data_IF_758145247733
#
_entry.id   IF_758145247733
#
_cell.length_a   1.000
_cell.length_b   1.000
_cell.length_c   1.000
_cell.angle_alpha   90.00
_cell.angle_beta   90.00
_cell.angle_gamma   90.00
#
_symmetry.space_group_name_H-M   'P 1'
#
loop_
_entity.id
_entity.type
_entity.pdbx_description
1 polymer ?
#
# COMPACT_ATOMS: atom_id res chain seq x y z
N UNK A 1 -23.64 27.68 -35.04
CA UNK A 1 -22.43 26.10 -35.89
C UNK A 1 -21.04 26.58 -35.63
N UNK A 2 -20.61 27.64 -34.98
CA UNK A 2 -19.25 28.53 -35.22
C UNK A 2 -18.82 28.15 -33.37
N UNK A 3 -19.45 27.75 -32.48
CA UNK A 3 -19.39 27.61 -31.09
C UNK A 3 -18.71 26.51 -31.15
N UNK A 4 -19.55 25.13 -31.39
CA UNK A 4 -18.75 24.14 -31.27
C UNK A 4 -17.53 23.55 -32.53
N UNK A 5 -17.09 23.93 -33.11
CA UNK A 5 -15.56 23.80 -34.09
C UNK A 5 -15.10 24.97 -33.13
N UNK A 6 -15.05 25.97 -32.56
CA UNK A 6 -14.03 26.59 -31.40
C UNK A 6 -13.88 25.81 -30.04
N UNK A 7 -14.75 25.07 -29.69
CA UNK A 7 -14.63 23.79 -28.42
C UNK A 7 -13.65 22.34 -28.83
N UNK A 8 -13.57 21.97 -30.39
CA UNK A 8 -13.55 21.15 -30.38
C UNK A 8 -11.99 21.31 -31.44
N UNK A 9 -12.46 21.96 -32.65
CA UNK A 9 -11.06 22.14 -33.45
C UNK A 9 -10.22 23.36 -33.65
N UNK A 10 -10.36 24.37 -32.72
CA UNK A 10 -9.53 25.68 -32.59
C UNK A 10 -8.89 25.58 -31.92
N UNK A 11 -7.34 25.33 -31.81
CA UNK A 11 -6.48 25.26 -30.74
C UNK A 11 -6.58 26.35 -29.74
N UNK A 12 -7.76 26.18 -28.96
CA UNK A 12 -8.10 27.58 -27.90
C UNK A 12 -7.62 26.86 -26.54
N UNK A 13 -7.45 27.69 -25.39
CA UNK A 13 -7.76 27.06 -24.13
C UNK A 13 -8.36 26.23 -23.71
N UNK A 14 -9.82 26.81 -24.22
CA UNK A 14 -10.64 25.94 -23.33
C UNK A 14 -10.95 24.55 -24.82
N UNK A 15 -10.61 24.76 -25.59
CA UNK A 15 -10.52 23.09 -26.18
C UNK A 15 -9.33 22.59 -25.71
N UNK A 16 -7.91 23.18 -25.47
CA UNK A 16 -7.16 22.30 -24.79
C UNK A 16 -7.77 21.58 -23.36
N UNK A 17 -8.40 22.28 -22.56
CA UNK A 17 -9.06 21.55 -21.30
C UNK A 17 -10.02 20.90 -21.89
N UNK A 18 -10.74 20.84 -22.36
CA UNK A 18 -11.85 20.04 -22.71
C UNK A 18 -11.72 18.48 -23.68
N UNK A 19 -10.81 18.64 -24.39
CA UNK A 19 -9.90 17.40 -25.28
C UNK A 19 -9.32 16.42 -23.92
N UNK A 20 -8.62 17.19 -22.85
CA UNK A 20 -7.51 16.52 -21.58
C UNK A 20 -8.51 16.39 -20.90
N UNK A 21 -9.87 16.86 -20.70
CA UNK A 21 -10.87 16.01 -19.57
C UNK A 21 -11.43 15.18 -20.56
N UNK A 22 -12.17 15.24 -21.14
CA UNK A 22 -12.78 13.70 -22.03
C UNK A 22 -11.79 12.55 -22.29
N UNK A 23 -10.21 13.07 -22.68
CA UNK A 23 -9.48 11.62 -22.98
C UNK A 23 -9.23 11.07 -20.85
N UNK A 24 -8.93 11.80 -19.86
CA UNK A 24 -9.18 11.60 -18.68
C UNK A 24 -10.49 10.73 -18.44
N UNK A 25 -11.68 11.55 -18.55
CA UNK A 25 -13.49 10.85 -18.56
C UNK A 25 -13.13 9.27 -19.04
N UNK A 26 -12.96 9.68 -20.56
CA UNK A 26 -12.91 8.09 -21.12
C UNK A 26 -11.88 6.70 -20.59
N UNK A 27 -10.79 7.53 -20.87
CA UNK A 27 -9.77 6.52 -20.08
C UNK A 27 -9.96 6.02 -18.33
N UNK A 28 -10.76 6.99 -17.56
CA UNK A 28 -11.33 6.48 -16.19
C UNK A 28 -12.66 5.47 -16.17
N UNK A 29 -13.17 5.92 -17.33
CA UNK A 29 -14.32 5.07 -17.62
C UNK A 29 -13.91 3.55 -18.04
N UNK A 30 -12.94 3.64 -18.99
CA UNK A 30 -12.44 1.96 -19.53
C UNK A 30 -11.61 1.63 -18.51
N UNK A 31 -10.95 2.17 -17.22
CA UNK A 31 -10.21 1.62 -16.32
C UNK A 31 -11.29 0.99 -15.68
N UNK A 32 -12.26 0.74 -15.55
CA UNK A 32 -13.35 -0.27 -14.75
C UNK A 32 -13.91 -1.81 -14.97
N UNK A 33 -12.82 -1.71 -16.68
CA UNK A 33 -13.44 -3.16 -17.42
C UNK A 33 -11.98 -3.71 -16.94
N UNK A 34 -12.86 -4.83 -16.37
CA UNK A 34 -11.93 -5.96 -15.96
C UNK A 34 -12.04 -7.14 -17.04
N UNK A 35 -11.00 -7.58 -17.14
CA UNK A 35 -10.37 -9.02 -18.11
C UNK A 35 -10.44 -9.57 -17.83
N UNK A 36 -10.81 -11.00 -16.87
CA UNK A 36 -10.34 -12.32 -16.22
C UNK A 36 -9.77 -11.98 -15.32
N UNK A 37 -10.62 -10.66 -14.27
CA UNK A 37 -10.16 -10.47 -12.92
C UNK A 37 -8.93 -9.07 -12.97
N UNK A 38 -8.38 -9.33 -14.29
CA UNK A 38 -7.25 -8.24 -14.67
C UNK A 38 -7.61 -6.77 -15.21
N UNK A 39 -6.99 -5.69 -14.71
CA UNK A 39 -7.83 -4.47 -15.48
C UNK A 39 -6.19 -3.40 -15.77
N UNK A 40 -6.51 -2.93 -16.69
CA UNK A 40 -4.97 -1.72 -16.89
C UNK A 40 -5.37 -0.46 -16.32
N UNK A 41 -6.31 -0.10 -15.30
CA UNK A 41 -6.57 0.54 -14.44
C UNK A 41 -6.41 1.75 -14.97
N UNK A 42 -5.82 3.05 -14.36
CA UNK A 42 -5.67 4.65 -15.06
C UNK A 42 -4.56 4.29 -16.37
N UNK A 43 -3.85 3.47 -16.85
CA UNK A 43 -2.99 3.66 -17.94
C UNK A 43 -4.06 3.78 -18.86
N UNK A 44 -5.57 3.04 -19.18
CA UNK A 44 -6.21 3.35 -20.10
C UNK A 44 -6.62 5.07 -20.51
N UNK A 45 -6.36 5.92 -19.29
CA UNK A 45 -5.97 7.25 -19.65
C UNK A 45 -4.88 7.56 -20.82
N UNK A 46 -3.66 6.80 -20.93
CA UNK A 46 -2.57 6.86 -21.44
C UNK A 46 -2.82 6.49 -22.90
N UNK A 47 -3.31 5.30 -23.22
CA UNK A 47 -4.28 4.60 -24.35
C UNK A 47 -4.87 5.87 -25.47
N UNK A 48 -6.09 6.37 -24.25
CA UNK A 48 -7.27 6.88 -24.64
C UNK A 48 -6.41 8.54 -25.34
N UNK A 49 -5.80 8.43 -24.77
CA UNK A 49 -4.88 10.35 -25.20
C UNK A 49 -4.05 10.12 -26.90
N UNK A 50 -3.70 8.55 -27.06
CA UNK A 50 -2.81 8.13 -28.25
C UNK A 50 -3.90 7.86 -29.38
N UNK A 51 -5.25 7.37 -28.67
CA UNK A 51 -6.68 7.39 -29.86
C UNK A 51 -7.31 8.60 -30.11
N UNK A 52 -6.76 9.59 -29.48
CA UNK A 52 -7.89 11.15 -29.05
C UNK A 52 -6.50 11.45 -30.45
N UNK A 53 -5.42 11.76 -30.08
CA UNK A 53 -4.46 12.12 -31.47
C UNK A 53 -4.61 11.38 -32.61
N UNK A 54 -5.16 10.28 -33.01
CA UNK A 54 -4.95 9.21 -33.98
C UNK A 54 -6.39 10.18 -34.86
N UNK A 55 -7.27 10.43 -33.76
CA UNK A 55 -8.58 10.55 -34.85
C UNK A 55 -8.48 12.56 -34.91
N UNK A 56 -7.16 13.29 -34.58
CA UNK A 56 -6.61 13.87 -35.21
C UNK A 56 -7.52 15.48 -34.05
N UNK A 57 -7.34 15.00 -32.75
CA UNK A 57 -7.42 15.77 -31.54
C UNK A 57 -6.11 16.76 -30.86
N UNK A 58 -6.06 17.89 -31.87
CA UNK A 58 -4.58 18.14 -31.35
C UNK A 58 -5.05 19.25 -30.62
N UNK A 59 -3.96 19.46 -29.82
CA UNK A 59 -3.94 20.51 -28.93
C UNK A 59 -2.47 21.54 -28.52
N UNK A 60 -2.44 23.09 -28.47
CA UNK A 60 -1.95 23.60 -28.80
C UNK A 60 -0.35 23.32 -28.06
N UNK A 61 0.48 23.11 -28.70
CA UNK A 61 1.76 22.43 -27.92
C UNK A 61 2.50 23.30 -27.21
N UNK A 62 2.46 24.42 -26.81
CA UNK A 62 2.49 25.34 -25.47
C UNK A 62 1.98 25.08 -24.35
N UNK A 63 0.52 24.89 -24.49
CA UNK A 63 -0.30 24.04 -23.25
C UNK A 63 -0.36 22.82 -23.38
N UNK A 64 -0.52 22.01 -24.07
CA UNK A 64 0.27 20.87 -23.92
C UNK A 64 1.15 20.38 -23.03
N UNK A 65 2.50 21.31 -23.24
CA UNK A 65 3.63 21.07 -22.34
C UNK A 65 3.45 21.65 -21.08
N UNK A 66 2.69 23.10 -20.96
CA UNK A 66 1.99 23.22 -19.93
C UNK A 66 1.54 22.44 -18.92
N UNK A 67 0.51 21.42 -19.32
CA UNK A 67 -0.43 20.39 -18.55
C UNK A 67 0.82 19.37 -18.50
N UNK A 68 1.35 18.68 -19.29
CA UNK A 68 2.23 17.99 -19.30
C UNK A 68 3.74 17.98 -17.89
N UNK A 69 4.39 18.84 -17.56
CA UNK A 69 4.82 19.50 -16.62
C UNK A 69 4.85 19.40 -15.50
N UNK A 70 3.33 20.00 -15.25
CA UNK A 70 2.68 20.81 -14.60
C UNK A 70 1.98 19.27 -13.49
N UNK A 71 1.46 18.32 -14.89
CA UNK A 71 0.36 17.14 -14.16
C UNK A 71 1.95 15.98 -13.74
N UNK A 72 2.71 15.88 -14.32
CA UNK A 72 4.09 15.34 -13.96
C UNK A 72 5.32 16.17 -12.79
N UNK A 73 4.93 16.79 -12.44
CA UNK A 73 5.64 17.99 -11.41
C UNK A 73 4.39 17.66 -9.87
N UNK A 74 3.04 17.37 -10.24
CA UNK A 74 2.25 17.41 -8.94
C UNK A 74 2.25 15.32 -8.69
N UNK A 75 2.42 14.67 -10.03
CA UNK A 75 2.21 13.45 -9.20
C UNK A 75 3.67 12.98 -8.96
N UNK A 76 4.47 13.04 -8.90
CA UNK A 76 6.09 12.83 -8.96
C UNK A 76 5.93 13.31 -7.15
N UNK A 77 5.77 14.40 -7.59
CA UNK A 77 6.16 14.89 -5.71
C UNK A 77 4.39 14.50 -4.47
N UNK A 78 3.50 13.98 -5.13
CA UNK A 78 2.35 13.17 -4.40
C UNK A 78 2.82 12.36 -3.99
N UNK A 79 3.42 11.09 -5.06
CA UNK A 79 4.13 10.16 -4.99
C UNK A 79 5.35 9.75 -4.06
N UNK A 80 6.15 11.09 -3.65
CA UNK A 80 7.17 11.16 -2.98
C UNK A 80 6.74 11.55 -1.36
N UNK A 81 5.66 12.19 -1.38
CA UNK A 81 4.94 11.99 -0.02
C UNK A 81 4.00 10.82 0.61
N UNK A 82 3.79 10.16 -0.36
CA UNK A 82 3.07 8.62 -0.19
C UNK A 82 4.52 8.15 0.24
N UNK A 83 5.32 7.91 -0.35
CA UNK A 83 6.07 6.70 0.34
C UNK A 83 7.10 7.32 1.26
N UNK A 84 7.65 8.62 1.46
CA UNK A 84 8.21 9.50 2.64
C UNK A 84 8.23 8.97 3.94
N UNK A 85 6.83 8.32 4.44
CA UNK A 85 6.77 7.84 5.76
C UNK A 85 7.73 6.24 6.10
N UNK A 86 7.70 5.39 4.87
CA UNK A 86 8.13 3.83 4.87
C UNK A 86 9.44 4.37 4.19
N UNK A 87 9.78 5.12 3.90
CA UNK A 87 11.09 5.66 3.17
C UNK A 87 12.52 5.23 3.64
N UNK A 88 12.29 6.61 4.61
CA UNK A 88 13.96 5.80 5.31
C UNK A 88 13.64 4.39 6.56
N UNK A 89 12.35 4.32 7.32
CA UNK A 89 12.62 3.12 7.93
C UNK A 89 12.68 1.59 7.14
N UNK A 90 12.07 1.16 5.72
CA UNK A 90 12.52 0.44 5.02
C UNK A 90 14.01 0.05 4.69
N UNK A 91 14.92 1.42 4.83
CA UNK A 91 16.71 1.01 4.87
C UNK A 91 17.06 0.54 5.62
N UNK A 92 16.57 0.38 7.16
CA UNK A 92 17.22 0.30 8.15
C UNK A 92 17.21 -1.23 8.45
N UNK A 93 16.15 -1.80 8.36
CA UNK A 93 15.90 -3.51 8.61
C UNK A 93 14.89 -4.10 7.24
N UNK A 94 16.18 -5.20 7.22
CA UNK A 94 15.51 -6.05 6.31
C UNK A 94 15.35 -6.04 5.28
N UNK A 95 15.15 -4.09 4.74
CA UNK A 95 14.82 -3.53 3.51
C UNK A 95 16.20 -3.59 2.84
N UNK A 96 17.08 -3.69 3.36
CA UNK A 96 18.33 -3.37 2.41
C UNK A 96 18.30 -4.39 1.64
N UNK A 97 17.96 -5.77 1.52
CA UNK A 97 18.30 -6.61 0.34
C UNK A 97 17.45 -6.75 -0.61
N UNK A 98 16.33 -6.18 -0.70
CA UNK A 98 15.52 -5.87 -1.49
C UNK A 98 15.69 -4.67 -1.86
N UNK A 99 16.00 -3.47 -1.51
CA UNK A 99 16.34 -2.44 -2.05
C UNK A 99 17.34 -2.61 -3.19
N UNK A 100 18.72 -3.42 -2.41
CA UNK A 100 20.17 -3.85 -3.14
C UNK A 100 19.47 -4.31 -4.49
N UNK A 101 18.40 -5.47 -4.34
CA UNK A 101 17.84 -6.51 -5.48
C UNK A 101 17.23 -5.54 -6.67
N UNK A 102 16.29 -4.83 -6.47
CA UNK A 102 15.63 -3.76 -7.04
C UNK A 102 16.43 -2.75 -7.54
N UNK A 103 17.93 -2.39 -7.21
CA UNK A 103 19.07 -1.33 -7.45
C UNK A 103 19.61 -2.04 -8.54
N UNK A 104 19.29 -3.54 -8.23
CA UNK A 104 20.22 -4.26 -9.15
C UNK A 104 19.14 -4.40 -10.17
N UNK A 105 18.17 -4.57 -10.21
CA UNK A 105 16.97 -4.90 -11.46
C UNK A 105 17.10 -3.63 -12.66
N UNK A 106 17.33 -2.28 -11.54
CA UNK A 106 16.97 -0.86 -12.42
C UNK A 106 18.71 -0.94 -13.00
N UNK A 107 19.52 -0.98 -12.43
CA UNK A 107 20.81 -1.04 -13.70
C UNK A 107 20.81 -2.35 -14.49
N UNK A 108 20.42 -3.49 -14.59
CA UNK A 108 20.55 -4.45 -15.48
C UNK A 108 19.63 -4.08 -16.90
N UNK A 109 17.99 -3.19 -15.94
CA UNK A 109 17.57 -2.79 -17.46
C UNK A 109 18.01 -1.49 -17.55
N UNK A 110 18.66 -0.42 -17.32
CA UNK A 110 19.31 0.62 -18.23
C UNK A 110 20.60 -0.09 -18.98
N UNK A 111 21.36 -0.79 -18.85
CA UNK A 111 22.45 -1.47 -19.41
C UNK A 111 21.64 -1.93 -20.63
N UNK A 112 20.30 -3.04 -20.79
CA UNK A 112 19.76 -3.15 -21.64
C UNK A 112 19.22 -2.01 -22.60
N UNK A 113 18.53 -1.22 -22.02
CA UNK A 113 18.42 0.09 -22.23
C UNK A 113 19.79 0.45 -23.17
N UNK A 114 20.72 0.85 -22.91
CA UNK A 114 22.15 1.51 -23.71
C UNK A 114 22.50 0.49 -24.77
N UNK A 115 22.28 -1.25 -24.80
CA UNK A 115 22.92 -2.07 -25.40
C UNK A 115 21.52 -2.08 -26.77
N UNK A 116 20.36 -2.11 -26.68
CA UNK A 116 19.01 -1.95 -27.60
C UNK A 116 19.56 -1.77 -28.97
N UNK A 117 20.18 -0.33 -28.69
CA UNK A 117 20.06 0.90 -30.02
C UNK A 117 21.28 0.10 -31.03
N UNK A 118 22.23 -0.30 -29.96
CA UNK A 118 23.74 -1.28 -31.16
C UNK A 118 23.55 -2.21 -31.66
N UNK A 119 22.17 -3.63 -31.41
CA UNK A 119 21.70 -4.46 -31.48
C UNK A 119 20.71 -4.43 -32.75
N UNK A 120 20.21 -3.76 -32.69
CA UNK A 120 18.72 -3.27 -33.43
C UNK A 120 19.03 -2.01 -34.24
N UNK A 121 19.96 -1.27 -33.82
CA UNK A 121 20.26 -0.24 -35.04
C UNK A 121 19.20 1.17 -34.92
N UNK A 122 18.07 1.03 -33.63
CA UNK A 122 17.31 1.94 -33.12
C UNK A 122 17.90 2.99 -32.57
N UNK A 123 17.05 4.40 -32.39
CA UNK A 123 17.48 5.63 -31.62
C UNK A 123 17.50 5.14 -30.23
N UNK A 124 18.39 5.76 -29.66
CA UNK A 124 18.47 5.86 -28.11
C UNK A 124 17.43 6.23 -27.34
N UNK A 125 16.69 7.61 -27.86
CA UNK A 125 14.90 7.75 -27.50
C UNK A 125 14.01 6.80 -27.38
N UNK A 126 14.01 5.98 -28.91
CA UNK A 126 13.19 4.70 -29.23
C UNK A 126 13.32 3.68 -28.02
N UNK A 127 14.90 3.07 -27.56
CA UNK A 127 15.08 2.32 -26.50
C UNK A 127 14.46 2.45 -25.74
N UNK A 128 14.60 3.85 -24.73
CA UNK A 128 14.04 4.64 -23.93
C UNK A 128 12.52 4.07 -23.47
N UNK A 129 12.02 4.60 -24.59
CA UNK A 129 10.83 4.42 -24.99
C UNK A 129 10.15 2.96 -24.74
N UNK A 130 10.66 2.17 -25.21
CA UNK A 130 10.65 0.52 -25.25
C UNK A 130 10.56 -0.14 -23.02
N UNK A 131 12.12 0.40 -22.73
CA UNK A 131 12.22 0.24 -21.48
C UNK A 131 10.99 0.74 -20.52
N UNK A 132 10.90 2.43 -20.90
CA UNK A 132 9.69 3.05 -19.92
C UNK A 132 8.14 2.05 -19.54
N UNK A 133 7.85 1.35 -21.27
CA UNK A 133 6.96 0.56 -21.10
C UNK A 133 6.93 -0.92 -20.77
N UNK A 134 8.29 -1.45 -21.26
CA UNK A 134 8.44 -2.52 -20.91
C UNK A 134 8.04 -3.06 -19.25
N UNK A 135 8.58 -1.53 -18.48
CA UNK A 135 8.83 -1.54 -16.71
C UNK A 135 6.99 -0.93 -16.43
N UNK A 136 6.16 -0.59 -17.05
CA UNK A 136 5.00 0.25 -17.39
C UNK A 136 5.19 0.77 -16.42
N UNK A 137 6.20 2.19 -16.69
CA UNK A 137 6.67 3.83 -15.96
C UNK A 137 6.09 4.58 -16.64
N UNK A 138 4.99 4.91 -16.90
CA UNK A 138 4.56 6.62 -17.76
C UNK A 138 5.44 7.49 -16.76
N UNK A 139 5.45 7.63 -15.54
CA UNK A 139 6.44 8.62 -14.84
C UNK A 139 7.74 8.70 -15.54
N UNK A 140 8.77 7.82 -15.48
CA UNK A 140 9.86 7.39 -16.23
C UNK A 140 9.84 8.10 -17.41
N UNK A 141 8.73 7.85 -18.64
CA UNK A 141 8.55 8.26 -19.67
C UNK A 141 8.52 9.93 -20.06
N UNK A 142 7.81 10.26 -19.32
CA UNK A 142 7.69 12.26 -18.97
C UNK A 142 9.22 12.39 -18.36
N UNK A 143 9.42 12.23 -17.56
CA UNK A 143 11.03 12.40 -17.06
C UNK A 143 12.23 12.04 -18.02
N UNK A 144 12.36 11.33 -18.92
CA UNK A 144 13.05 11.22 -20.25
C UNK A 144 12.84 12.12 -21.05
N UNK A 145 11.25 12.00 -21.25
CA UNK A 145 11.28 13.07 -22.83
C UNK A 145 11.39 14.80 -22.06
N UNK A 146 11.37 15.25 -21.02
CA UNK A 146 12.04 16.48 -20.29
C UNK A 146 13.46 16.27 -20.57
N UNK A 147 13.82 15.24 -20.30
CA UNK A 147 15.40 15.37 -20.25
C UNK A 147 16.17 15.41 -21.70
N UNK A 148 14.81 14.72 -22.33
CA UNK A 148 15.74 15.10 -23.84
C UNK A 148 15.59 16.38 -24.24
N UNK A 149 14.27 16.86 -24.19
CA UNK A 149 14.17 18.42 -24.51
C UNK A 149 15.37 19.06 -23.75
N UNK A 150 15.46 19.40 -22.57
CA UNK A 150 15.95 20.21 -21.54
C UNK A 150 17.50 19.97 -22.83
N UNK A 151 17.92 18.79 -23.14
CA UNK A 151 19.25 18.56 -23.71
C UNK A 151 19.29 19.20 -25.31
N UNK A 152 18.44 18.62 -25.78
CA UNK A 152 18.16 19.17 -27.47
C UNK A 152 16.42 19.81 -27.16
N UNK A 153 16.53 20.91 -27.34
CA UNK A 153 14.86 21.96 -27.38
C UNK A 153 14.59 21.64 -28.48
N UNK A 154 14.77 21.48 -30.07
CA UNK A 154 14.37 21.17 -30.88
C UNK A 154 13.73 19.87 -31.30
N UNK A 155 14.10 18.28 -30.20
CA UNK A 155 14.41 17.07 -30.37
C UNK A 155 12.44 16.54 -30.35
N UNK A 156 11.29 17.94 -30.82
CA UNK A 156 10.01 17.35 -30.57
C UNK A 156 9.86 15.79 -30.80
N UNK A 157 10.08 15.24 -32.05
CA UNK A 157 9.93 14.36 -32.80
C UNK A 157 10.48 13.43 -32.19
N UNK A 158 11.67 13.44 -31.39
CA UNK A 158 12.08 12.43 -30.58
C UNK A 158 11.97 11.60 -29.62
N UNK A 159 10.94 12.99 -28.76
CA UNK A 159 9.65 12.60 -27.85
C UNK A 159 8.38 11.86 -27.95
N UNK A 160 7.91 12.48 -28.81
CA UNK A 160 6.70 11.74 -29.74
C UNK A 160 7.56 10.16 -30.05
N UNK A 161 8.42 9.70 -30.72
CA UNK A 161 9.07 8.75 -30.95
C UNK A 161 9.01 7.74 -30.01
N UNK A 162 9.84 8.23 -28.69
CA UNK A 162 10.00 7.40 -27.57
C UNK A 162 8.69 7.43 -26.64
N UNK A 163 7.48 8.03 -26.73
CA UNK A 163 6.36 8.33 -26.31
C UNK A 163 5.61 6.86 -27.30
N UNK A 164 5.57 6.71 -28.57
CA UNK A 164 5.07 5.69 -29.34
C UNK A 164 5.66 4.69 -28.87
N UNK A 165 6.72 4.07 -28.55
CA UNK A 165 7.84 3.12 -28.22
C UNK A 165 7.36 2.51 -26.94
N UNK A 166 7.18 3.56 -26.13
CA UNK A 166 6.38 2.94 -24.78
C UNK A 166 5.04 2.64 -24.94
N UNK A 167 4.35 2.90 -26.09
CA UNK A 167 3.06 2.57 -26.22
C UNK A 167 3.10 1.01 -26.64
N UNK A 168 3.96 0.91 -27.80
CA UNK A 168 3.98 -0.57 -28.06
C UNK A 168 4.92 -1.87 -26.87
N UNK A 169 5.76 -1.29 -26.11
CA UNK A 169 6.24 -1.95 -25.34
C UNK A 169 4.77 -1.96 -23.80
N UNK A 170 4.36 -1.63 -24.09
CA UNK A 170 3.21 -1.35 -22.37
C UNK A 170 2.79 -2.72 -22.42
N UNK A 171 1.80 -3.03 -23.26
CA UNK A 171 1.00 -4.35 -23.42
C UNK A 171 2.21 -5.44 -23.24
N UNK A 172 2.94 -6.03 -23.96
CA UNK A 172 3.97 -6.86 -23.51
C UNK A 172 4.67 -6.88 -22.24
N UNK A 173 5.18 -5.61 -21.25
CA UNK A 173 5.33 -5.18 -20.14
C UNK A 173 4.23 -5.93 -19.25
N UNK A 174 2.93 -5.54 -19.56
CA UNK A 174 2.16 -6.21 -18.51
C UNK A 174 1.88 -7.61 -18.92
N UNK A 175 1.85 -8.25 -19.68
CA UNK A 175 2.02 -9.48 -20.19
C UNK A 175 3.50 -10.71 -19.60
N UNK A 176 4.18 -9.67 -20.05
CA UNK A 176 5.28 -10.54 -19.48
C UNK A 176 5.53 -10.12 -17.50
N UNK A 177 5.04 -9.36 -16.57
CA UNK A 177 5.42 -9.24 -15.37
C UNK A 177 4.42 -10.35 -15.11
N UNK A 178 2.74 -10.47 -15.66
CA UNK A 178 1.66 -11.28 -15.38
C UNK A 178 2.22 -13.02 -15.79
N UNK A 179 2.93 -12.72 -16.98
CA UNK A 179 3.69 -14.39 -17.74
C UNK A 179 4.97 -15.12 -16.36
N UNK A 180 5.66 -14.04 -16.10
CA UNK A 180 7.13 -14.33 -15.16
C UNK A 180 6.71 -14.93 -13.79
N UNK A 181 4.91 -14.15 -13.17
CA UNK A 181 4.95 -14.38 -11.89
C UNK A 181 4.00 -16.16 -12.27
N UNK A 182 3.58 -16.42 -12.93
CA UNK A 182 3.11 -17.82 -13.14
C UNK A 182 4.24 -18.59 -13.53
N UNK A 183 5.04 -18.60 -14.26
CA UNK A 183 6.47 -19.27 -14.50
C UNK A 183 6.80 -19.60 -13.09
N UNK A 184 7.28 -18.77 -12.41
CA UNK A 184 8.59 -18.38 -11.02
C UNK A 184 7.53 -19.16 -10.06
N UNK A 185 5.76 -19.05 -10.11
CA UNK A 185 4.85 -19.92 -9.32
C UNK A 185 4.89 -21.03 -9.51
N UNK A 186 5.11 -21.75 -10.98
CA UNK A 186 4.97 -23.34 -11.08
C UNK A 186 6.27 -23.97 -10.95
N UNK A 187 7.06 -22.99 -10.91
CA UNK A 187 8.49 -23.86 -10.87
C UNK A 187 8.80 -23.93 -9.54
N UNK A 188 8.74 -22.90 -8.45
CA UNK A 188 9.34 -22.64 -7.42
C UNK A 188 8.34 -23.20 -6.61
N UNK A 189 6.91 -23.18 -6.62
CA UNK A 189 5.96 -23.91 -5.56
C UNK A 189 5.03 -24.92 -6.06
N UNK A 190 6.02 -26.05 -6.57
CA UNK A 190 5.27 -27.15 -7.16
C UNK A 190 5.13 -28.05 -5.81
N UNK A 191 5.17 -27.88 -4.89
CA UNK A 191 5.03 -28.59 -3.75
C UNK A 191 4.73 -27.63 -2.55
N UNK A 192 4.02 -26.87 -2.13
CA UNK A 192 3.45 -25.45 -1.35
C UNK A 192 1.47 -26.09 -1.67
N UNK A 193 1.11 -26.82 -0.38
CA UNK A 193 0.14 -26.43 -0.29
C UNK A 193 -0.46 -24.65 -0.80
N UNK A 194 -1.57 -24.93 -1.79
CA UNK A 194 -2.17 -23.61 -2.63
C UNK A 194 -3.14 -24.21 -1.79
N UNK A 195 -2.94 -23.28 -0.55
CA UNK A 195 -4.71 -22.31 -0.26
C UNK A 195 -4.66 -21.26 -1.24
N UNK A 196 -5.45 -21.63 -1.98
CA UNK A 196 -6.56 -21.07 -3.30
C UNK A 196 -7.15 -20.27 -2.98
N UNK A 197 -7.03 -19.64 -2.29
CA UNK A 197 -7.60 -18.46 -1.22
C UNK A 197 -6.94 -17.05 -0.92
N UNK A 198 -6.70 -15.95 -1.43
CA UNK A 198 -7.05 -14.61 -1.43
C UNK A 198 -7.92 -14.82 0.14
N UNK A 199 -7.57 -15.42 1.10
CA UNK A 199 -8.66 -15.07 2.13
C UNK A 199 -7.81 -14.00 2.71
N UNK A 200 -8.96 -13.06 2.49
CA UNK A 200 -8.51 -11.86 3.22
C UNK A 200 -8.30 -11.83 4.69
N UNK A 201 -8.51 -12.64 5.40
CA UNK A 201 -8.15 -12.95 6.77
C UNK A 201 -6.96 -13.97 7.59
N UNK A 202 -5.81 -13.50 6.97
CA UNK A 202 -4.44 -14.79 8.02
C UNK A 202 -5.12 -14.71 9.26
N UNK A 203 -6.02 -14.00 9.92
CA UNK A 203 -6.20 -14.15 11.11
C UNK A 203 -7.85 -15.90 11.06
N UNK A 204 -7.50 -16.40 12.02
CA UNK A 204 -8.86 -17.42 12.19
C UNK A 204 -8.92 -17.08 13.76
N UNK A 205 -10.27 -17.20 13.93
CA UNK A 205 -10.80 -16.77 15.21
C UNK A 205 -11.50 -18.38 15.61
N UNK A 206 -11.15 -18.84 16.63
CA UNK A 206 -11.62 -20.32 17.60
C UNK A 206 -11.70 -19.73 18.73
N UNK A 207 -13.40 -20.63 19.39
CA UNK A 207 -13.40 -20.76 20.75
C UNK A 207 -12.99 -21.97 20.84
N UNK A 208 -12.33 -22.07 22.33
CA UNK A 208 -11.56 -23.05 22.75
C UNK A 208 -12.28 -23.11 24.22
N UNK A 209 -12.56 -24.47 24.42
CA UNK A 209 -13.16 -24.66 26.17
C UNK A 209 -11.80 -25.16 26.69
N UNK A 210 -11.42 -24.84 27.72
CA UNK A 210 -10.17 -25.04 28.53
C UNK A 210 -10.08 -26.67 29.09
N UNK A 211 -9.64 -27.16 28.64
CA UNK A 211 -9.63 -28.69 29.13
C UNK A 211 -8.12 -29.34 29.28
N UNK A 212 -7.59 -28.80 29.00
CA UNK A 212 -6.03 -29.22 29.37
C UNK A 212 -5.56 -29.16 30.95
N UNK A 213 -5.11 -29.95 31.63
CA UNK A 213 -4.89 -30.27 32.91
C UNK A 213 -3.44 -29.18 33.06
N UNK A 214 -2.39 -29.13 31.90
CA UNK A 214 -1.58 -28.51 32.12
C UNK A 214 -1.19 -27.23 32.45
N UNK A 215 -2.77 -26.56 31.80
CA UNK A 215 -2.79 -25.11 32.30
C UNK A 215 -3.63 -24.45 33.64
N UNK A 216 -3.97 -25.15 33.97
CA UNK A 216 -4.91 -25.21 34.59
C UNK A 216 -4.17 -24.22 35.89
N UNK A 217 -5.03 -23.15 36.77
CA UNK A 217 -4.57 -22.02 37.93
C UNK A 217 -3.18 -21.67 37.00
N UNK A 218 -2.88 -21.28 35.62
CA UNK A 218 -1.42 -20.99 35.34
C UNK A 218 -2.05 -19.51 34.71
N UNK A 219 -1.11 -18.12 34.71
CA UNK A 219 -1.55 -17.20 33.99
C UNK A 219 -0.67 -17.22 32.80
N UNK A 220 -1.76 -16.00 31.79
CA UNK A 220 -1.34 -16.25 30.17
C UNK A 220 -0.30 -16.66 30.02
N UNK A 221 0.26 -15.38 31.13
CA UNK A 221 1.95 -14.76 30.77
C UNK A 221 2.58 -16.18 30.56
N UNK A 222 2.78 -16.87 31.88
CA UNK A 222 3.21 -18.58 31.68
C UNK A 222 2.64 -19.40 31.14
N UNK A 223 1.99 -19.61 30.54
CA UNK A 223 1.28 -20.33 29.21
C UNK A 223 2.05 -20.50 28.19
N UNK A 224 1.93 -18.84 27.99
CA UNK A 224 2.84 -18.15 26.50
C UNK A 224 3.88 -18.55 26.50
N UNK A 225 4.53 -18.51 27.86
CA UNK A 225 6.40 -18.61 27.75
C UNK A 225 6.85 -19.40 26.94
N UNK A 226 6.30 -20.58 26.63
CA UNK A 226 6.39 -21.88 26.20
C UNK A 226 6.24 -21.74 24.13
N UNK A 227 5.60 -21.30 24.12
CA UNK A 227 4.70 -21.29 22.67
C UNK A 227 5.24 -19.88 22.03
N UNK A 228 5.28 -20.67 20.14
CA UNK A 228 5.93 -19.31 19.66
C UNK A 228 4.91 -18.42 19.29
N UNK A 229 5.20 -17.07 19.12
CA UNK A 229 4.06 -15.94 19.47
C UNK A 229 3.28 -15.38 18.45
N UNK A 230 2.38 -16.46 17.82
CA UNK A 230 1.48 -16.39 16.96
C UNK A 230 -0.01 -16.52 16.95
N UNK A 231 -0.22 -16.45 18.09
CA UNK A 231 -1.71 -16.01 18.74
C UNK A 231 -2.03 -14.78 19.74
N UNK A 232 -3.39 -14.53 19.97
CA UNK A 232 -3.93 -13.90 20.61
C UNK A 232 -4.94 -14.43 21.19
N UNK A 233 -4.96 -14.24 22.84
CA UNK A 233 -6.22 -14.22 24.01
C UNK A 233 -7.13 -13.08 23.53
N UNK A 234 -7.80 -13.19 22.90
CA UNK A 234 -9.28 -12.09 22.75
C UNK A 234 -10.24 -11.82 24.20
N UNK A 235 -10.74 -13.09 24.55
CA UNK A 235 -11.74 -13.22 25.51
C UNK A 235 -11.67 -14.43 26.24
N UNK A 236 -11.74 -13.98 27.80
CA UNK A 236 -12.21 -15.04 28.31
C UNK A 236 -13.34 -14.95 29.22
N UNK A 237 -14.28 -16.38 28.96
CA UNK A 237 -15.50 -16.74 29.59
C UNK A 237 -15.39 -16.75 31.24
N UNK A 238 -15.09 -16.37 32.02
CA UNK A 238 -15.45 -16.67 33.64
C UNK A 238 -16.60 -17.54 34.11
N UNK A 239 -16.60 -18.38 34.88
CA UNK A 239 -17.67 -19.18 35.25
C UNK A 239 -17.98 -18.77 36.24
N UNK A 240 -18.93 -17.98 37.22
CA UNK A 240 -18.96 -18.35 38.55
C UNK A 240 -20.40 -19.46 38.92
N UNK A 241 -19.42 -20.32 39.10
CA UNK A 241 -20.81 -21.55 39.70
C UNK A 241 -20.27 -22.70 38.88
N UNK A 242 -20.80 -24.34 39.77
CA UNK A 242 -20.84 -25.22 39.38
C UNK A 242 -21.19 -25.87 38.17
N UNK A 243 -21.89 -25.07 36.84
CA UNK A 243 -22.69 -25.59 35.69
C UNK A 243 -21.85 -25.54 34.67
N UNK A 244 -21.24 -26.72 34.43
CA UNK A 244 -20.20 -26.22 33.18
C UNK A 244 -20.80 -26.59 31.63
N UNK A 245 -22.58 -26.32 31.89
CA UNK A 245 -22.99 -26.35 30.51
C UNK A 245 -23.71 -25.20 30.23
N UNK A 246 -23.78 -24.12 30.58
CA UNK A 246 -24.46 -22.80 30.26
C UNK A 246 -23.11 -21.54 29.95
N UNK A 247 -23.10 -21.49 28.73
CA UNK A 247 -22.02 -20.49 28.25
C UNK A 247 -22.76 -19.11 28.13
N UNK A 248 -24.12 -18.93 28.36
CA UNK A 248 -24.43 -17.63 28.97
C UNK A 248 -24.51 -16.91 30.06
N UNK A 249 -24.08 -17.46 31.27
CA UNK A 249 -23.58 -16.96 32.36
C UNK A 249 -22.35 -16.87 32.91
N UNK A 250 -21.36 -16.70 31.92
CA UNK A 250 -20.19 -16.46 31.96
C UNK A 250 -19.48 -15.02 31.89
N UNK A 251 -18.85 -14.71 33.26
CA UNK A 251 -18.64 -12.89 32.90
C UNK A 251 -17.25 -12.80 31.86
N UNK A 252 -17.53 -12.37 30.75
CA UNK A 252 -16.40 -11.92 29.38
C UNK A 252 -15.29 -10.78 29.66
N UNK A 253 -13.86 -11.03 30.21
CA UNK A 253 -13.57 -10.75 30.36
C UNK A 253 -12.29 -9.73 29.02
N UNK A 254 -11.87 -9.11 29.09
CA UNK A 254 -10.46 -8.93 28.11
C UNK A 254 -9.33 -9.10 29.26
N UNK A 255 -8.44 -10.71 29.00
CA UNK A 255 -7.45 -11.37 29.42
C UNK A 255 -6.43 -10.32 29.49
N UNK A 256 -5.74 -10.32 31.08
CA UNK A 256 -4.05 -9.49 30.97
C UNK A 256 -3.31 -11.10 30.61
N UNK A 257 -1.84 -10.50 30.97
CA UNK A 257 -0.96 -11.53 31.29
C UNK A 257 -1.03 -12.41 32.61
N UNK A 258 -1.69 -11.65 33.88
CA UNK A 258 -1.81 -12.15 34.71
C UNK A 258 -3.19 -13.09 34.94
N UNK A 259 -3.73 -13.40 33.92
CA UNK A 259 -4.97 -13.66 33.69
C UNK A 259 -4.91 -15.54 34.23
N UNK A 260 -5.97 -15.92 34.89
CA UNK A 260 -5.20 -17.34 35.56
C UNK A 260 -6.59 -17.90 34.59
N UNK A 261 -5.77 -19.23 34.15
CA UNK A 261 -7.10 -19.97 33.43
C UNK A 261 -7.27 -21.45 34.12
N UNK A 262 -8.76 -21.60 34.17
CA UNK A 262 -9.71 -22.52 35.30
C UNK A 262 -9.92 -23.66 33.93
N UNK A 263 -10.33 -24.58 34.59
CA UNK A 263 -10.89 -25.98 33.77
C UNK A 263 -12.28 -25.46 33.66
N UNK A 264 -12.65 -25.88 32.03
CA UNK A 264 -13.78 -26.01 31.62
C UNK A 264 -14.44 -24.08 31.20
N UNK A 265 -13.18 -22.86 31.69
CA UNK A 265 -13.63 -21.69 30.85
C UNK A 265 -13.48 -21.50 29.48
N UNK A 266 -14.20 -20.98 28.54
CA UNK A 266 -13.89 -20.56 27.36
C UNK A 266 -12.87 -19.58 27.36
N UNK A 267 -12.09 -19.68 26.02
CA UNK A 267 -11.06 -18.27 25.52
C UNK A 267 -11.95 -18.96 23.92
N UNK A 268 -11.61 -16.83 23.86
CA UNK A 268 -11.42 -16.92 22.19
C UNK A 268 -9.77 -16.72 21.99
N UNK A 269 -9.74 -17.14 20.88
CA UNK A 269 -8.18 -17.22 20.12
C UNK A 269 -8.13 -16.99 19.22
N UNK A 270 -7.16 -15.80 18.35
CA UNK A 270 -7.06 -15.55 17.36
C UNK A 270 -5.39 -15.84 16.91
N UNK A 271 -5.22 -16.76 15.61
CA UNK A 271 -4.43 -17.34 15.80
C UNK A 271 -4.28 -17.60 14.01
N UNK A 272 -3.38 -18.08 13.21
CA UNK A 272 -3.53 -18.44 11.63
C UNK A 272 -4.06 -19.52 11.90
N UNK A 273 -4.92 -20.07 10.96
CA UNK A 273 -5.54 -21.16 10.42
C UNK A 273 -4.83 -22.37 10.47
N UNK A 274 -3.33 -22.11 10.16
CA UNK A 274 -2.12 -23.50 9.89
C UNK A 274 -1.99 -23.88 11.38
N UNK A 275 -2.42 -22.78 12.55
CA UNK A 275 -1.89 -22.75 13.77
C UNK A 275 -3.26 -23.49 14.71
N UNK A 276 -4.41 -23.61 14.16
CA UNK A 276 -5.13 -24.20 14.94
C UNK A 276 -5.23 -25.63 15.80
N UNK A 277 -4.82 -26.31 15.16
CA UNK A 277 -4.70 -27.09 15.87
C UNK A 277 -3.34 -27.26 17.02
N UNK A 278 -2.43 -26.75 16.78
CA UNK A 278 -1.17 -26.39 17.90
C UNK A 278 -2.40 -24.91 19.18
N UNK A 279 -3.12 -24.70 18.61
CA UNK A 279 -3.99 -24.20 19.45
C UNK A 279 -5.04 -24.73 20.71
N UNK A 280 -5.12 -26.10 19.77
CA UNK A 280 -6.47 -26.78 20.37
C UNK A 280 -5.37 -27.12 21.29
N UNK A 281 -4.26 -27.99 20.75
CA UNK A 281 -3.18 -29.06 21.47
C UNK A 281 -3.13 -28.24 23.01
N UNK A 282 -3.26 -26.92 22.93
CA UNK A 282 -2.55 -25.86 24.10
C UNK A 282 -3.82 -25.73 25.04
N UNK A 283 -4.74 -25.33 24.49
CA UNK A 283 -5.96 -24.73 25.71
C UNK A 283 -6.76 -25.98 25.81
N UNK A 284 -7.44 -27.14 24.56
CA UNK A 284 -8.17 -27.98 25.32
C UNK A 284 -9.07 -27.97 23.87
N UNK A 285 -10.59 -28.82 24.13
CA UNK A 285 -11.19 -28.95 23.01
C UNK A 285 -11.86 -27.16 22.34
N UNK A 286 -11.97 -27.54 20.97
CA UNK A 286 -12.72 -26.43 20.01
C UNK A 286 -14.37 -26.16 20.22
N UNK A 287 -14.76 -25.35 20.55
CA UNK A 287 -16.14 -25.39 20.45
C UNK A 287 -17.11 -24.82 19.26
N UNK A 288 -17.68 -25.85 18.35
CA UNK A 288 -18.20 -26.28 17.20
C UNK A 288 -19.01 -24.53 16.77
N UNK A 289 -18.70 -23.50 17.55
CA UNK A 289 -18.93 -22.32 16.81
C UNK A 289 -18.15 -21.76 15.85
N UNK A 290 -19.06 -21.09 14.20
CA UNK A 290 -18.32 -20.63 13.52
C UNK A 290 -17.80 -19.56 13.61
N UNK A 291 -17.15 -18.93 13.99
CA UNK A 291 -16.33 -17.21 14.76
C UNK A 291 -15.74 -16.66 13.27
N UNK A 292 -16.05 -17.88 12.18
CA UNK A 292 -15.36 -16.76 11.22
C UNK A 292 -16.19 -16.20 10.32
N UNK A 293 -17.45 -16.16 9.96
CA UNK A 293 -18.74 -15.93 9.29
C UNK A 293 -18.14 -14.38 9.41
N UNK A 294 -18.69 -13.45 8.07
CA UNK A 294 -19.10 -12.28 7.90
C UNK A 294 -19.78 -11.26 8.46
N UNK A 295 -21.24 -12.22 9.23
CA UNK A 295 -22.04 -11.48 9.46
C UNK A 295 -22.31 -11.81 11.49
N UNK A 296 -21.12 -11.82 11.67
CA UNK A 296 -20.78 -12.24 13.45
C UNK A 296 -20.72 -10.43 13.99
N UNK A 297 -21.93 -9.80 14.39
CA UNK A 297 -22.18 -8.95 15.46
C UNK A 297 -21.10 -9.09 16.36
N UNK A 298 -20.10 -8.39 16.32
CA UNK A 298 -18.84 -8.56 17.86
C UNK A 298 -19.47 -7.81 19.12
N UNK A 299 -20.67 -7.07 18.96
CA UNK A 299 -20.93 -6.33 19.53
C UNK A 299 -21.81 -6.44 20.78
N UNK A 300 -22.40 -7.75 20.14
CA UNK A 300 -23.63 -8.25 20.87
C UNK A 300 -23.25 -9.63 21.44
N UNK A 301 -22.08 -9.94 21.49
CA UNK A 301 -21.41 -10.89 22.15
C UNK A 301 -21.27 -10.92 23.82
N UNK A 302 -20.95 -9.90 24.14
CA UNK A 302 -21.20 -9.28 25.67
C UNK A 302 -21.35 -7.90 25.82
N UNK A 303 -22.51 -7.71 26.28
CA UNK A 303 -23.03 -6.24 26.60
C UNK A 303 -22.31 -5.15 26.67
N UNK A 304 -20.92 -5.55 27.70
CA UNK A 304 -20.12 -4.47 27.87
C UNK A 304 -18.42 -4.29 27.38
N UNK A 305 -18.28 -5.17 26.42
CA UNK A 305 -17.14 -4.55 25.56
C UNK A 305 -17.57 -4.85 23.77
N UNK A 306 -17.30 -3.44 23.47
CA UNK A 306 -17.04 -3.40 21.76
C UNK A 306 -16.14 -3.68 21.22
N UNK A 307 -16.08 -4.14 20.10
CA UNK A 307 -15.43 -4.06 18.73
C UNK A 307 -15.53 -2.69 18.13
N UNK A 308 -14.19 -2.00 17.90
CA UNK A 308 -14.33 -1.15 16.95
C UNK A 308 -12.97 -1.06 16.23
N UNK A 309 -12.91 -0.36 15.33
CA UNK A 309 -11.59 0.15 14.38
C UNK A 309 -11.16 0.99 14.35
N UNK A 310 -9.80 1.55 14.76
CA UNK A 310 -8.73 2.79 14.86
C UNK A 310 -8.08 3.13 14.29
N UNK A 311 -7.70 4.09 13.53
CA UNK A 311 -6.68 4.23 12.58
C UNK A 311 -5.68 4.92 12.89
N UNK A 312 -4.32 4.85 12.86
CA UNK A 312 -3.03 5.36 13.49
C UNK A 312 -3.25 6.41 12.45
N UNK A 313 -3.00 7.69 13.25
CA UNK A 313 -3.00 8.74 12.18
C UNK A 313 -2.13 9.73 12.61
N UNK A 314 -1.87 9.55 13.94
CA UNK A 314 -0.44 10.20 14.45
C UNK A 314 0.87 10.31 14.21
N UNK A 315 1.71 11.29 13.44
CA UNK A 315 3.44 11.48 13.16
C UNK A 315 4.21 10.36 14.12
N UNK A 316 4.03 10.95 15.26
CA UNK A 316 4.95 10.33 16.41
C UNK A 316 4.51 8.91 17.14
N UNK A 317 3.30 8.47 16.34
CA UNK A 317 2.96 6.81 16.55
C UNK A 317 3.96 6.23 15.24
N UNK A 318 4.01 6.62 14.07
CA UNK A 318 4.56 5.83 13.09
C UNK A 318 5.92 5.31 12.94
N UNK A 319 6.20 4.06 13.12
CA UNK A 319 7.46 3.53 13.30
C UNK A 319 7.78 3.00 14.98
N UNK A 320 6.63 3.27 16.04
CA UNK A 320 6.68 2.76 17.20
C UNK A 320 6.74 1.49 17.48
N UNK A 321 6.51 0.54 18.13
CA UNK A 321 6.65 -0.80 18.41
C UNK A 321 4.97 -1.13 19.22
N UNK A 322 3.91 -1.16 18.98
CA UNK A 322 3.41 -2.17 19.73
C UNK A 322 3.38 -2.09 21.25
N UNK A 323 4.30 -2.92 21.27
CA UNK A 323 4.58 -3.23 22.95
C UNK A 323 5.17 -2.18 23.90
N UNK A 324 5.89 -1.28 23.05
CA UNK A 324 5.87 -0.23 23.70
C UNK A 324 5.06 1.34 24.31
N UNK A 325 4.23 1.39 23.62
CA UNK A 325 2.70 1.70 23.84
C UNK A 325 1.82 1.58 24.31
N UNK A 326 2.26 0.25 25.45
CA UNK A 326 1.38 -0.51 26.93
C UNK A 326 0.35 -0.19 26.62
N UNK A 327 -0.23 0.15 25.80
CA UNK A 327 -1.49 -0.03 25.28
C UNK A 327 -2.96 -0.75 26.30
N UNK A 328 -2.15 -1.92 25.91
CA UNK A 328 -3.28 -3.19 26.48
C UNK A 328 -3.47 -2.89 28.14
N UNK A 329 -2.06 -2.32 28.96
CA UNK A 329 -2.23 -2.34 30.21
C UNK A 329 -2.54 -0.88 30.91
N UNK A 330 -2.20 0.13 30.20
CA UNK A 330 -2.51 1.44 30.20
C UNK A 330 -4.25 1.70 30.17
N UNK A 331 -4.87 1.19 29.05
CA UNK A 331 -6.25 1.16 28.67
C UNK A 331 -7.24 -0.09 29.22
N UNK A 332 -7.00 -1.31 29.80
CA UNK A 332 -7.52 -2.62 29.77
C UNK A 332 -8.31 -2.66 28.29
N UNK A 333 -7.47 -2.66 26.84
CA UNK A 333 -8.39 -3.26 25.99
C UNK A 333 -7.29 -4.32 25.48
N UNK A 334 -7.26 -4.90 24.12
CA UNK A 334 -6.84 -5.97 23.33
C UNK A 334 -6.76 -5.36 22.01
N UNK A 335 -5.80 -5.74 21.28
CA UNK A 335 -5.60 -5.38 19.95
C UNK A 335 -5.77 -6.70 19.18
N UNK A 336 -6.75 -6.78 18.42
CA UNK A 336 -6.37 -8.55 18.39
C UNK A 336 -6.47 -8.77 16.64
N UNK A 337 -6.11 -7.36 15.62
CA UNK A 337 -5.60 -7.27 14.46
C UNK A 337 -5.34 -6.32 13.68
N UNK A 338 -4.18 -6.29 12.80
CA UNK A 338 -4.19 -4.40 12.57
C UNK A 338 -4.30 -4.91 11.03
N UNK A 339 -4.79 -3.99 10.01
CA UNK A 339 -5.09 -4.27 8.67
C UNK A 339 -4.30 -3.07 8.42
N UNK A 340 -3.34 -3.82 7.29
CA UNK A 340 -2.22 -2.91 6.80
C UNK A 340 -2.67 -2.84 5.15
N UNK A 341 -2.81 -1.87 4.71
CA UNK A 341 -3.02 -1.83 2.67
C UNK A 341 -4.14 -2.77 2.89
N UNK A 342 -5.13 -3.55 3.45
CA UNK A 342 -6.00 -4.65 2.76
C UNK A 342 -5.21 -5.79 3.85
N UNK A 343 -4.26 -6.24 4.23
CA UNK A 343 -3.67 -7.23 5.07
C UNK A 343 -3.88 -7.05 6.43
N UNK A 344 -4.37 -8.41 6.47
CA UNK A 344 -4.22 -8.25 7.97
C UNK A 344 -3.38 -9.07 8.62
N UNK A 345 -2.74 -8.51 9.91
CA UNK A 345 -1.54 -8.76 10.34
C UNK A 345 -1.78 -8.97 11.83
N UNK A 346 -1.53 -10.33 12.50
CA UNK A 346 -1.50 -10.34 13.52
C UNK A 346 -0.58 -9.41 14.90
N UNK A 347 -1.20 -8.78 15.66
CA UNK A 347 -0.46 -7.89 16.49
C UNK A 347 0.37 -8.79 17.53
N UNK A 348 1.64 -8.36 17.03
CA UNK A 348 2.74 -8.44 18.40
C UNK A 348 3.41 -7.28 18.96
N UNK A 349 4.20 -7.43 19.79
CA UNK A 349 4.67 -6.47 20.62
C UNK A 349 5.93 -5.98 19.93
N UNK A 350 6.35 -6.66 18.82
CA UNK A 350 7.17 -6.35 18.20
C UNK A 350 6.87 -5.83 17.14
N UNK A 351 6.01 -5.34 16.39
CA UNK A 351 4.90 -4.94 15.43
C UNK A 351 4.99 -3.50 15.73
N UNK A 352 6.03 -2.50 14.25
CA UNK A 352 5.97 -1.53 14.08
C UNK A 352 5.10 -0.84 13.78
N UNK A 353 3.93 -0.16 14.08
CA UNK A 353 2.39 0.50 13.39
C UNK A 353 2.87 1.71 12.40
N UNK A 354 2.57 1.56 11.67
CA UNK A 354 2.32 2.72 10.24
C UNK A 354 1.16 3.76 10.34
N UNK A 355 1.54 5.28 9.98
CA UNK A 355 0.17 6.20 9.33
C UNK A 355 -0.52 4.91 8.47
N UNK A 356 -1.85 5.33 8.67
CA UNK A 356 -2.94 4.21 7.95
C UNK A 356 -3.08 3.02 8.81
N UNK A 357 -2.39 2.45 9.43
CA UNK A 357 -2.61 1.08 10.62
C UNK A 357 -4.07 1.07 10.98
N UNK A 358 -5.07 0.27 10.57
CA UNK A 358 -6.65 0.02 10.98
C UNK A 358 -6.25 -0.90 12.19
N UNK A 359 -6.43 -0.79 13.28
CA UNK A 359 -6.39 -1.33 14.71
C UNK A 359 -7.94 -2.05 14.42
N UNK A 360 -8.02 -3.40 15.22
CA UNK A 360 -9.46 -3.60 15.23
C UNK A 360 -8.90 -3.67 17.09
N UNK A 361 -9.57 -3.16 17.99
CA UNK A 361 -9.36 -3.06 19.02
C UNK A 361 -10.95 -3.45 20.07
N UNK A 362 -10.55 -4.41 21.33
CA UNK A 362 -11.70 -4.74 22.01
C UNK A 362 -11.74 -4.38 23.02
N UNK A 363 -12.58 -3.60 23.69
CA UNK A 363 -12.81 -2.99 25.03
C UNK A 363 -13.92 -1.92 25.39
N UNK A 364 -13.72 -1.63 26.75
CA UNK A 364 -14.82 -0.75 26.94
C UNK A 364 -15.17 0.11 25.97
N UNK A 365 -15.87 1.00 25.69
CA UNK A 365 -16.17 2.15 25.08
C UNK A 365 -15.06 3.16 25.22
N UNK A 366 -15.52 3.74 26.38
CA UNK A 366 -14.60 4.84 27.02
C UNK A 366 -13.04 4.57 26.95
N UNK A 367 -12.67 3.09 27.30
CA UNK A 367 -11.35 2.64 26.83
C UNK A 367 -10.59 2.87 25.20
N UNK A 368 -11.46 2.44 24.81
CA UNK A 368 -11.48 2.84 23.02
C UNK A 368 -11.12 4.31 22.71
N UNK A 369 -11.76 5.01 23.18
CA UNK A 369 -12.11 6.33 23.11
C UNK A 369 -10.85 6.96 23.53
N UNK A 370 -9.94 6.87 24.42
CA UNK A 370 -9.03 6.97 24.98
C UNK A 370 -7.77 6.44 24.15
N UNK A 371 -7.75 5.27 23.33
CA UNK A 371 -7.07 4.73 22.72
C UNK A 371 -7.06 5.54 21.21
N UNK A 372 -8.34 5.57 20.96
CA UNK A 372 -8.42 6.81 19.61
C UNK A 372 -7.76 7.73 19.62
N UNK A 373 -7.83 8.50 21.47
CA UNK A 373 -7.13 9.51 21.05
C UNK A 373 -5.66 9.98 20.95
N UNK A 374 -5.01 8.41 21.82
CA UNK A 374 -3.27 8.23 21.56
C UNK A 374 -3.22 8.67 20.18
N UNK A 375 -4.04 7.22 19.02
CA UNK A 375 -3.16 6.92 17.69
C UNK A 375 -3.76 7.97 17.03
N UNK A 376 -4.82 8.88 17.06
CA UNK A 376 -5.29 9.77 16.45
C UNK A 376 -6.45 9.55 15.98
N UNK A 377 -6.75 8.67 15.52
CA UNK A 377 -8.25 8.13 14.48
C UNK A 377 -9.16 9.52 13.80
N UNK A 378 -8.21 10.50 13.38
CA UNK A 378 -9.03 11.21 12.71
C UNK A 378 -9.14 11.11 10.96
N UNK A 379 -9.73 9.95 10.73
CA UNK A 379 -9.93 9.90 9.09
C UNK A 379 -10.61 11.23 8.63
N UNK A 380 -10.66 12.31 8.79
CA UNK A 380 -10.56 13.40 7.97
C UNK A 380 -8.98 14.00 7.61
N UNK A 381 -8.18 13.97 9.20
CA UNK A 381 -6.87 14.57 8.54
C UNK A 381 -5.93 13.55 7.27
N UNK A 382 -6.66 12.16 7.27
CA UNK A 382 -5.77 11.63 6.15
C UNK A 382 -6.23 11.99 4.84
N UNK A 383 -7.74 12.37 4.68
CA UNK A 383 -8.40 13.00 3.59
C UNK A 383 -8.36 14.32 3.28
N UNK A 384 -8.09 15.03 4.25
CA UNK A 384 -7.75 16.61 3.53
C UNK A 384 -6.33 16.48 3.26
N UNK A 385 -5.40 16.89 2.59
CA UNK A 385 -3.64 17.24 2.14
C UNK A 385 -4.35 18.71 2.20
N UNK A 386 -2.89 18.96 2.86
CA UNK A 386 -2.68 20.48 3.29
C UNK A 386 -2.15 21.05 1.71
N UNK A 387 -3.23 21.38 1.45
CA UNK A 387 -2.72 22.08 0.38
C UNK A 387 -1.29 23.14 0.29
N UNK A 388 -1.06 23.75 1.20
CA UNK A 388 -0.25 24.99 1.27
C UNK A 388 1.07 24.08 1.16
N UNK A 389 1.36 23.06 2.21
CA UNK A 389 2.24 22.34 2.26
C UNK A 389 2.15 21.56 0.87
N UNK A 390 1.46 21.02 -0.08
CA UNK A 390 2.03 20.64 -1.21
C UNK A 390 2.73 21.62 -2.02
N UNK A 391 2.19 23.07 -2.57
CA UNK A 391 2.15 23.63 -3.36
C UNK A 391 3.78 24.26 -2.32
N UNK A 392 4.13 24.69 -1.56
CA UNK A 392 5.52 25.11 -0.67
C UNK A 392 6.46 23.82 -1.05
N UNK A 393 5.68 22.90 -0.70
CA UNK A 393 6.86 21.38 -1.33
C UNK A 393 7.06 21.16 -2.92
N UNK A 394 6.53 21.67 -3.89
CA UNK A 394 6.64 21.76 -4.95
C UNK A 394 7.45 23.11 -5.24
N UNK A 395 7.53 24.10 -4.72
CA UNK A 395 8.41 25.34 -4.99
C UNK A 395 9.93 24.60 -4.60
N UNK A 396 9.84 24.06 -3.35
CA UNK A 396 11.07 23.55 -3.02
C UNK A 396 11.58 22.50 -3.84
N UNK A 397 10.78 22.06 -4.61
CA UNK A 397 10.86 20.81 -5.19
C UNK A 397 11.76 21.02 -6.29
N UNK A 398 10.74 22.40 -7.09
CA UNK A 398 11.18 22.89 -8.69
C UNK A 398 12.85 23.68 -8.35
N UNK A 399 13.08 24.30 -6.55
CA UNK A 399 14.35 24.94 -6.67
C UNK A 399 15.49 23.78 -6.52
N UNK A 400 15.32 22.89 -5.55
CA UNK A 400 16.09 21.56 -5.61
C UNK A 400 16.72 21.15 -6.68
N UNK A 401 15.23 20.80 -7.89
CA UNK A 401 15.80 19.98 -9.26
C UNK A 401 16.41 20.92 -10.21
N UNK A 402 16.39 22.17 -10.10
CA UNK A 402 17.46 23.51 -11.18
C UNK A 402 18.59 23.56 -10.25
N UNK A 403 18.85 23.17 -9.39
CA UNK A 403 20.07 23.39 -9.09
C UNK A 403 21.06 22.75 -9.44
N UNK A 404 22.43 23.13 -10.82
CA UNK A 404 23.19 22.53 -11.46
C UNK A 404 24.43 21.85 -10.66
N UNK A 405 24.74 20.82 -11.00
CA UNK A 405 25.38 19.93 -10.57
C UNK A 405 26.77 20.06 -11.50
N UNK A 406 28.20 20.45 -10.86
CA UNK A 406 28.96 20.19 -12.04
C UNK A 406 29.80 18.30 -11.83
N UNK A 407 29.84 17.85 -12.48
CA UNK A 407 30.27 16.43 -12.25
C UNK A 407 31.45 16.30 -12.78
N UNK A 408 33.08 16.15 -12.12
CA UNK A 408 34.42 16.03 -13.45
C UNK A 408 33.77 15.47 -14.38
N UNK A 409 34.69 15.81 -15.83
CA UNK A 409 34.31 14.70 -16.85
C UNK A 409 33.17 14.81 -17.83
N UNK A 410 32.22 15.88 -17.45
CA UNK A 410 30.80 16.31 -18.53
C UNK A 410 31.15 17.46 -18.24
N UNK A 411 31.20 17.62 -19.87
CA UNK A 411 31.12 19.27 -21.00
C UNK A 411 29.52 20.02 -19.67
N UNK A 412 28.89 19.60 -20.04
CA UNK A 412 27.20 20.26 -18.85
C UNK A 412 27.42 19.93 -17.64
N UNK A 413 26.83 20.39 -16.73
CA UNK A 413 26.29 20.40 -15.22
C UNK A 413 25.06 19.94 -15.61
N UNK A 414 24.86 18.45 -14.51
CA UNK A 414 23.71 17.79 -14.58
C UNK A 414 22.72 18.18 -13.47
N UNK A 415 21.55 18.65 -13.61
CA UNK A 415 20.76 18.51 -12.75
C UNK A 415 19.54 17.14 -12.54
N UNK A 416 18.97 17.36 -11.19
CA UNK A 416 18.14 16.38 -10.92
C UNK A 416 16.74 16.49 -11.83
N UNK A 417 16.49 17.92 -12.52
CA UNK A 417 14.94 18.13 -13.37
C UNK A 417 14.49 18.14 -12.49
N UNK A 418 13.03 18.62 -13.37
CA UNK A 418 11.89 18.89 -12.24
C UNK A 418 11.05 17.74 -11.44
N UNK A 419 11.23 16.39 -12.42
CA UNK A 419 10.96 15.40 -11.48
C UNK A 419 11.35 14.93 -10.11
N UNK A 420 12.87 14.97 -10.71
CA UNK A 420 14.14 14.76 -9.33
C UNK A 420 13.84 15.33 -8.51
N UNK A 421 14.03 16.44 -8.40
CA UNK A 421 13.45 17.64 -7.29
C UNK A 421 12.35 17.37 -6.66
N UNK A 422 11.32 17.25 -7.49
CA UNK A 422 9.99 16.80 -6.22
C UNK A 422 9.77 15.79 -6.11
N UNK A 423 10.37 14.39 -6.36
CA UNK A 423 10.42 13.29 -5.85
C UNK A 423 11.01 13.52 -4.55
N UNK A 424 12.42 14.04 -4.09
CA UNK A 424 13.35 14.33 -2.70
C UNK A 424 12.43 14.93 -1.96
N UNK A 425 11.94 16.12 -2.30
CA UNK A 425 11.59 16.64 -1.50
C UNK A 425 10.24 16.60 -1.17
N UNK A 426 9.27 15.71 -2.32
CA UNK A 426 7.89 15.27 -1.48
C UNK A 426 8.52 13.32 -0.59
N UNK A 427 9.54 13.00 -0.40
CA UNK A 427 10.11 12.02 0.05
C UNK A 427 10.65 12.64 1.78
N UNK A 428 10.97 13.57 1.43
CA UNK A 428 11.44 14.59 2.72
C UNK A 428 10.26 15.04 4.25
N UNK A 429 9.68 15.73 2.96
CA UNK A 429 8.60 16.18 3.34
C UNK A 429 7.48 14.77 3.92
N UNK A 430 6.92 13.81 3.31
CA UNK A 430 6.38 13.07 3.37
C UNK A 430 7.03 11.98 5.07
N UNK A 431 8.58 11.89 4.99
CA UNK A 431 8.99 11.56 6.19
C UNK A 431 8.71 12.67 7.48
N UNK A 432 8.90 13.67 7.62
CA UNK A 432 8.66 14.40 8.77
C UNK A 432 7.61 15.05 8.59
#
# INVERSE_FOLDING_TARGET
>A
MNWFTELFVNQTFIQAIIVLSLICAVGLLLSKIKFKGVSLGITFVFFAGILAGHFGFEIDPKMLSLAQNFGLILFIYVLGLQVGPSFFPSLKKGGLKLNLLAFGVLIFGSLLCMLIPYIFGISFPVSMGLLTGAVTNTPMLGAAQQSLLELNPGSIDLSNEMAMACAVGYPFGIIGVIGSIIILRAIFCKNGTTSSGVHENPTFVTELRVTNPQIFGKDIKTIMKGVHPHLVVSRVWKFNGPREDDANQGIVIIPNGDTILEKGEHVLVMSKESEVGKVEELFGQIVHKDWNKKDIDWNHIDGTLVSRHVLVTKSNINGAKLGDLHLRNAYSINITRVNRAGIDILPSSSLRLQIGDKLTIVGQEKAIDNVAAVLGNQEKELRNPNLLAIFVGIIFGLIVGSIPIAIPGMSVPVKLGLAGGAIVVGILMGAF
#
